data_IF_933209500705
#
_entry.id   IF_933209500705
#
_cell.length_a   1.000
_cell.length_b   1.000
_cell.length_c   1.000
_cell.angle_alpha   90.00
_cell.angle_beta   90.00
_cell.angle_gamma   90.00
#
_symmetry.space_group_name_H-M   'P 1'
#
loop_
_entity.id
_entity.type
_entity.pdbx_description
1 polymer ?
2 non-polymer ?
#
# COMPACT_ATOMS: atom_id res chain seq x y z
N UNK A 29 10.37 25.21 -1.48
CA UNK A 29 9.14 25.89 -1.10
C UNK A 29 9.00 27.22 -1.86
N UNK A 30 8.41 27.20 -3.08
CA UNK A 30 8.28 28.42 -3.89
C UNK A 30 7.23 29.40 -3.42
N UNK A 31 7.57 30.72 -3.43
CA UNK A 31 6.66 31.73 -2.86
C UNK A 31 5.28 31.88 -3.47
N UNK A 32 5.10 31.52 -4.75
CA UNK A 32 3.76 31.62 -5.31
C UNK A 32 2.83 30.56 -4.77
N UNK A 33 3.40 29.38 -4.46
CA UNK A 33 2.68 28.28 -3.84
C UNK A 33 2.42 28.63 -2.36
N UNK A 34 3.50 29.00 -1.63
CA UNK A 34 3.47 29.42 -0.23
C UNK A 34 2.39 30.48 0.02
N UNK A 35 2.20 31.42 -0.92
CA UNK A 35 1.20 32.49 -0.78
C UNK A 35 -0.20 31.93 -0.63
N UNK A 36 -0.64 31.09 -1.57
CA UNK A 36 -1.98 30.52 -1.50
C UNK A 36 -1.99 29.13 -0.90
N UNK A 37 -1.16 28.90 0.15
CA UNK A 37 -1.08 27.60 0.83
C UNK A 37 -2.45 27.12 1.35
N UNK A 38 -3.19 27.99 2.07
CA UNK A 38 -4.52 27.73 2.64
C UNK A 38 -5.54 27.23 1.62
N UNK A 39 -5.50 27.80 0.40
CA UNK A 39 -6.33 27.51 -0.78
C UNK A 39 -6.01 26.12 -1.31
N UNK A 40 -4.70 25.83 -1.47
CA UNK A 40 -4.21 24.52 -1.93
C UNK A 40 -4.57 23.44 -0.86
N UNK A 41 -4.47 23.79 0.43
CA UNK A 41 -4.83 22.91 1.55
C UNK A 41 -6.34 22.61 1.44
N UNK A 42 -7.18 23.69 1.33
CA UNK A 42 -8.64 23.53 1.21
C UNK A 42 -9.06 22.63 0.03
N UNK A 43 -8.44 22.83 -1.15
CA UNK A 43 -8.69 22.03 -2.35
C UNK A 43 -8.26 20.58 -2.16
N UNK A 44 -6.98 20.35 -1.72
CA UNK A 44 -6.45 18.99 -1.51
C UNK A 44 -7.29 18.16 -0.55
N UNK A 45 -7.67 18.79 0.60
CA UNK A 45 -8.45 18.11 1.64
C UNK A 45 -9.80 17.64 1.13
N UNK A 46 -10.49 18.52 0.39
CA UNK A 46 -11.77 18.29 -0.27
C UNK A 46 -11.64 17.17 -1.29
N UNK A 47 -10.65 17.27 -2.18
CA UNK A 47 -10.39 16.31 -3.24
C UNK A 47 -8.95 16.48 -3.60
N UNK A 48 -8.12 15.47 -3.32
CA UNK A 48 -6.67 15.55 -3.61
C UNK A 48 -6.36 16.00 -5.02
N UNK A 49 -7.01 15.36 -6.01
CA UNK A 49 -6.87 15.68 -7.43
C UNK A 49 -6.95 17.20 -7.62
N UNK A 50 -8.03 17.87 -7.13
CA UNK A 50 -8.21 19.33 -7.20
C UNK A 50 -6.96 20.08 -6.72
N UNK A 51 -6.54 19.82 -5.49
CA UNK A 51 -5.35 20.38 -4.88
C UNK A 51 -4.08 20.13 -5.68
N UNK A 52 -3.83 18.87 -6.10
CA UNK A 52 -2.65 18.53 -6.91
C UNK A 52 -2.66 19.36 -8.18
N UNK A 53 -3.79 19.36 -8.90
CA UNK A 53 -3.96 20.13 -10.13
C UNK A 53 -3.78 21.66 -9.92
N UNK A 54 -4.10 22.17 -8.71
CA UNK A 54 -3.94 23.54 -8.29
C UNK A 54 -2.45 23.79 -7.98
N UNK A 55 -1.66 22.73 -7.60
CA UNK A 55 -0.21 22.89 -7.39
C UNK A 55 0.42 23.01 -8.79
N UNK A 56 0.08 22.05 -9.67
CA UNK A 56 0.51 22.02 -11.07
C UNK A 56 0.19 23.35 -11.80
N UNK A 57 -1.03 23.91 -11.55
CA UNK A 57 -1.54 25.19 -12.07
C UNK A 57 -0.51 26.32 -11.88
N UNK A 58 -0.04 26.51 -10.62
CA UNK A 58 0.94 27.54 -10.21
C UNK A 58 2.31 27.22 -10.82
N UNK A 59 2.68 25.92 -10.84
CA UNK A 59 3.95 25.43 -11.38
C UNK A 59 4.07 25.75 -12.89
N UNK A 60 2.97 25.52 -13.67
CA UNK A 60 2.87 25.79 -15.12
C UNK A 60 3.02 27.30 -15.35
N UNK A 61 2.22 28.08 -14.60
CA UNK A 61 2.09 29.53 -14.58
C UNK A 61 3.42 30.22 -14.31
N UNK A 62 4.24 29.61 -13.42
CA UNK A 62 5.53 30.18 -13.03
C UNK A 62 6.76 29.45 -13.57
N UNK A 63 6.53 28.57 -14.56
CA UNK A 63 7.55 27.77 -15.23
C UNK A 63 8.48 27.03 -14.23
N UNK A 64 7.87 26.18 -13.36
CA UNK A 64 8.54 25.38 -12.32
C UNK A 64 8.10 23.90 -12.28
N UNK A 65 8.96 23.01 -11.73
CA UNK A 65 8.74 21.55 -11.68
C UNK A 65 7.77 21.05 -10.59
N UNK A 66 6.65 20.38 -10.96
CA UNK A 66 5.69 19.94 -9.94
C UNK A 66 6.16 18.82 -9.02
N UNK A 67 6.78 17.76 -9.54
CA UNK A 67 7.23 16.64 -8.71
C UNK A 67 7.99 17.10 -7.48
N UNK A 68 9.05 17.87 -7.69
CA UNK A 68 9.90 18.44 -6.64
C UNK A 68 9.10 19.35 -5.70
N UNK A 69 8.04 19.99 -6.24
CA UNK A 69 7.20 20.92 -5.48
C UNK A 69 6.07 20.28 -4.74
N UNK A 70 5.39 19.26 -5.34
CA UNK A 70 4.30 18.57 -4.66
C UNK A 70 4.92 18.01 -3.39
N UNK A 71 6.03 17.24 -3.56
CA UNK A 71 6.84 16.67 -2.49
C UNK A 71 7.07 17.68 -1.34
N UNK A 72 7.40 18.94 -1.67
CA UNK A 72 7.69 20.01 -0.70
C UNK A 72 6.49 20.44 0.11
N UNK A 73 5.33 20.65 -0.57
CA UNK A 73 4.06 21.07 0.03
C UNK A 73 3.61 20.01 1.01
N UNK A 74 3.68 18.73 0.57
CA UNK A 74 3.34 17.54 1.33
C UNK A 74 4.13 17.52 2.62
N UNK A 75 5.43 17.91 2.54
CA UNK A 75 6.34 17.96 3.68
C UNK A 75 5.98 19.10 4.57
N UNK A 76 5.88 20.34 4.00
CA UNK A 76 5.58 21.62 4.69
C UNK A 76 4.23 21.66 5.36
N UNK A 77 3.19 21.20 4.66
CA UNK A 77 1.84 21.28 5.20
C UNK A 77 1.37 19.94 5.81
N UNK A 78 2.30 19.22 6.42
CA UNK A 78 2.04 17.91 7.03
C UNK A 78 0.97 17.99 8.13
N UNK A 79 1.14 18.95 9.06
CA UNK A 79 0.25 19.22 10.18
C UNK A 79 -1.15 19.68 9.71
N UNK A 80 -1.28 20.07 8.42
CA UNK A 80 -2.49 20.59 7.79
C UNK A 80 -3.25 19.66 6.85
N UNK A 81 -2.49 18.91 6.02
CA UNK A 81 -3.02 18.03 4.98
C UNK A 81 -3.59 16.71 5.46
N UNK A 82 -4.48 16.14 4.63
CA UNK A 82 -5.11 14.84 4.79
C UNK A 82 -3.99 13.81 4.59
N UNK A 83 -3.37 13.36 5.70
CA UNK A 83 -2.25 12.41 5.64
C UNK A 83 -2.58 11.06 5.04
N UNK A 84 -3.88 10.70 5.00
CA UNK A 84 -4.37 9.45 4.42
C UNK A 84 -4.15 9.57 2.92
N UNK A 85 -4.65 10.67 2.33
CA UNK A 85 -4.54 11.02 0.92
C UNK A 85 -3.09 11.17 0.45
N UNK A 86 -2.25 11.88 1.25
CA UNK A 86 -0.83 12.12 0.96
C UNK A 86 -0.11 10.80 0.78
N UNK A 87 -0.19 9.96 1.82
CA UNK A 87 0.36 8.60 1.86
C UNK A 87 -0.15 7.85 0.66
N UNK A 88 -1.45 8.04 0.32
CA UNK A 88 -2.08 7.41 -0.82
C UNK A 88 -1.61 7.94 -2.16
N UNK A 89 -1.28 9.24 -2.23
CA UNK A 89 -0.72 9.83 -3.44
C UNK A 89 0.67 9.27 -3.68
N UNK A 90 1.52 9.28 -2.64
CA UNK A 90 2.92 8.86 -2.72
C UNK A 90 3.11 7.35 -3.00
N UNK A 91 2.17 6.50 -2.53
CA UNK A 91 2.27 5.05 -2.70
C UNK A 91 1.65 4.51 -4.01
N UNK A 92 1.13 5.40 -4.84
CA UNK A 92 0.52 5.01 -6.10
C UNK A 92 1.52 4.70 -7.19
N UNK A 93 1.23 3.68 -8.03
CA UNK A 93 2.19 3.26 -9.06
C UNK A 93 2.33 4.17 -10.27
N UNK A 94 1.45 5.18 -10.40
CA UNK A 94 1.49 6.08 -11.53
C UNK A 94 2.80 6.85 -11.56
N UNK A 95 3.38 7.02 -12.77
CA UNK A 95 4.65 7.68 -13.06
C UNK A 95 4.87 8.99 -12.32
N UNK A 96 3.92 9.94 -12.45
CA UNK A 96 3.98 11.23 -11.76
C UNK A 96 4.12 11.02 -10.26
N UNK A 97 3.21 10.22 -9.67
CA UNK A 97 3.16 9.87 -8.25
C UNK A 97 4.48 9.27 -7.81
N UNK A 98 4.98 8.25 -8.57
CA UNK A 98 6.25 7.56 -8.33
C UNK A 98 7.42 8.55 -8.29
N UNK A 99 7.38 9.61 -9.12
CA UNK A 99 8.41 10.64 -9.16
C UNK A 99 8.34 11.54 -7.94
N UNK A 100 7.13 12.04 -7.62
CA UNK A 100 6.82 12.86 -6.45
C UNK A 100 7.44 12.22 -5.22
N UNK A 101 7.19 10.89 -5.01
CA UNK A 101 7.76 10.13 -3.89
C UNK A 101 9.30 10.14 -3.89
N UNK A 102 9.96 9.86 -5.06
CA UNK A 102 11.41 9.84 -5.18
C UNK A 102 11.93 11.13 -4.59
N UNK A 103 11.22 12.24 -4.89
CA UNK A 103 11.51 13.62 -4.45
C UNK A 103 11.18 13.83 -2.96
N UNK A 104 10.07 13.26 -2.49
CA UNK A 104 9.63 13.34 -1.09
C UNK A 104 10.70 12.70 -0.19
N UNK A 105 11.00 11.42 -0.45
CA UNK A 105 11.96 10.58 0.26
C UNK A 105 13.38 11.14 0.19
N UNK A 106 13.77 11.75 -0.94
CA UNK A 106 15.11 12.32 -1.09
C UNK A 106 15.31 13.51 -0.16
N UNK A 107 14.22 14.24 0.14
CA UNK A 107 14.16 15.43 1.02
C UNK A 107 14.22 15.06 2.52
N UNK A 108 14.60 13.82 2.83
CA UNK A 108 14.70 13.33 4.20
C UNK A 108 16.17 13.07 4.58
N UNK A 109 16.57 13.42 5.81
CA UNK A 109 17.93 13.12 6.25
C UNK A 109 17.97 11.75 6.88
N UNK A 110 18.87 10.89 6.38
CA UNK A 110 19.11 9.52 6.85
C UNK A 110 20.60 9.38 7.15
N UNK A 111 21.36 10.47 6.86
CA UNK A 111 22.79 10.59 7.10
C UNK A 111 23.04 10.64 8.60
N UNK A 112 23.88 9.72 9.07
CA UNK A 112 24.21 9.57 10.48
C UNK A 112 23.28 8.61 11.21
N UNK A 113 22.00 8.56 10.77
CA UNK A 113 20.94 7.74 11.34
C UNK A 113 21.25 6.28 11.24
N UNK A 114 20.88 5.51 12.27
CA UNK A 114 21.01 4.05 12.36
C UNK A 114 19.97 3.44 11.40
N UNK A 115 20.29 2.28 10.76
CA UNK A 115 19.34 1.63 9.81
C UNK A 115 17.97 1.52 10.42
N UNK A 116 17.91 1.09 11.68
CA UNK A 116 16.70 0.91 12.48
C UNK A 116 16.03 2.25 12.74
N UNK A 117 16.84 3.30 13.07
CA UNK A 117 16.31 4.62 13.36
C UNK A 117 15.89 5.36 12.10
N UNK A 118 16.69 5.29 11.06
CA UNK A 118 16.37 5.91 9.77
C UNK A 118 15.02 5.45 9.22
N UNK A 119 14.75 4.12 9.40
CA UNK A 119 13.52 3.46 9.02
C UNK A 119 12.45 3.82 10.01
N UNK A 120 12.78 3.89 11.34
CA UNK A 120 11.84 4.26 12.43
C UNK A 120 11.19 5.60 12.12
N UNK A 121 12.01 6.55 11.67
CA UNK A 121 11.60 7.89 11.27
C UNK A 121 10.72 7.82 10.01
N UNK A 122 11.20 7.13 8.94
CA UNK A 122 10.51 7.05 7.65
C UNK A 122 9.03 6.66 7.74
N UNK A 123 8.76 5.50 8.35
CA UNK A 123 7.44 4.93 8.53
C UNK A 123 6.54 5.88 9.32
N UNK A 124 7.06 6.46 10.43
CA UNK A 124 6.40 7.45 11.31
C UNK A 124 5.79 8.65 10.52
N UNK A 125 6.40 8.98 9.37
CA UNK A 125 6.01 10.08 8.48
C UNK A 125 4.61 9.94 7.82
N UNK A 126 4.10 8.72 7.67
CA UNK A 126 2.90 8.46 6.90
C UNK A 126 1.72 7.97 7.68
N UNK A 127 0.53 8.12 7.06
CA UNK A 127 -0.68 7.43 7.52
C UNK A 127 -0.62 6.21 6.56
N UNK A 128 0.17 5.22 6.96
CA UNK A 128 0.48 4.03 6.20
C UNK A 128 -0.68 3.41 5.47
N UNK A 129 -0.59 3.35 4.12
CA UNK A 129 -1.66 2.73 3.36
C UNK A 129 -1.92 1.32 3.85
N UNK A 130 -3.18 0.90 3.83
CA UNK A 130 -3.58 -0.44 4.28
C UNK A 130 -3.57 -1.46 3.15
N UNK A 131 -2.48 -1.53 2.39
CA UNK A 131 -2.34 -2.46 1.27
C UNK A 131 -0.92 -2.71 0.92
N UNK A 132 -0.54 -3.98 0.91
CA UNK A 132 0.80 -4.50 0.68
C UNK A 132 1.64 -3.83 -0.44
N UNK A 133 1.16 -3.81 -1.69
CA UNK A 133 1.88 -3.19 -2.81
C UNK A 133 2.19 -1.70 -2.53
N UNK A 134 1.19 -0.96 -2.00
CA UNK A 134 1.36 0.45 -1.64
C UNK A 134 2.48 0.56 -0.61
N UNK A 135 2.49 -0.35 0.40
CA UNK A 135 3.51 -0.34 1.45
C UNK A 135 4.88 -0.64 0.88
N UNK A 136 4.95 -1.63 -0.01
CA UNK A 136 6.17 -2.06 -0.70
C UNK A 136 6.87 -0.87 -1.40
N UNK A 137 6.13 -0.15 -2.30
CA UNK A 137 6.62 1.03 -3.02
C UNK A 137 7.24 1.97 -2.02
N UNK A 138 6.63 2.10 -0.83
CA UNK A 138 7.15 2.98 0.22
C UNK A 138 8.46 2.46 0.77
N UNK A 139 8.49 1.18 1.23
CA UNK A 139 9.69 0.55 1.80
C UNK A 139 10.85 0.63 0.80
N UNK A 140 10.56 0.32 -0.48
CA UNK A 140 11.46 0.39 -1.63
C UNK A 140 12.10 1.82 -1.77
N UNK A 141 11.32 2.90 -1.54
CA UNK A 141 11.81 4.28 -1.61
C UNK A 141 12.83 4.58 -0.48
N UNK A 142 12.52 4.13 0.76
CA UNK A 142 13.41 4.31 1.91
C UNK A 142 14.75 3.62 1.62
N UNK A 143 14.68 2.36 1.15
CA UNK A 143 15.83 1.56 0.81
C UNK A 143 16.81 2.30 -0.09
N UNK A 144 16.29 2.90 -1.16
CA UNK A 144 17.05 3.66 -2.15
C UNK A 144 17.68 4.94 -1.63
N UNK A 145 16.99 5.58 -0.66
CA UNK A 145 17.48 6.82 -0.05
C UNK A 145 18.50 6.52 1.07
N UNK A 146 18.19 5.55 1.99
CA UNK A 146 19.11 5.18 3.07
C UNK A 146 20.47 4.79 2.49
N UNK A 147 20.46 4.00 1.39
CA UNK A 147 21.67 3.61 0.68
C UNK A 147 22.36 4.81 0.02
N UNK A 148 21.60 5.76 -0.58
CA UNK A 148 22.22 6.96 -1.18
C UNK A 148 23.02 7.73 -0.12
N UNK A 149 22.34 8.06 1.00
CA UNK A 149 22.89 8.83 2.12
C UNK A 149 23.90 8.08 3.00
N UNK A 150 23.92 6.73 2.93
CA UNK A 150 24.84 5.88 3.68
C UNK A 150 25.41 4.74 2.76
N UNK A 151 26.29 5.04 1.75
CA UNK A 151 26.76 3.97 0.84
C UNK A 151 27.67 2.90 1.45
N UNK A 152 28.15 3.17 2.67
CA UNK A 152 29.06 2.34 3.45
C UNK A 152 28.33 1.38 4.37
N UNK A 153 27.16 1.79 4.90
CA UNK A 153 26.31 1.00 5.82
C UNK A 153 25.78 -0.33 5.18
N UNK A 154 25.17 -0.24 3.98
CA UNK A 154 24.68 -1.38 3.18
C UNK A 154 25.44 -1.40 1.86
N UNK A 155 25.73 -2.61 1.34
CA UNK A 155 26.50 -2.80 0.10
C UNK A 155 25.86 -2.18 -1.12
N UNK A 156 24.54 -2.36 -1.28
CA UNK A 156 23.80 -1.78 -2.40
C UNK A 156 22.35 -1.46 -2.01
N UNK A 157 21.55 -0.91 -2.96
CA UNK A 157 20.14 -0.57 -2.69
C UNK A 157 19.27 -1.78 -2.42
N UNK A 158 19.51 -2.90 -3.14
CA UNK A 158 18.76 -4.16 -2.97
C UNK A 158 18.96 -4.72 -1.56
N UNK A 159 20.18 -4.55 -1.01
CA UNK A 159 20.57 -4.98 0.34
C UNK A 159 19.79 -4.21 1.43
N UNK A 160 19.51 -2.92 1.17
CA UNK A 160 18.75 -2.08 2.11
C UNK A 160 17.28 -2.53 2.16
N UNK A 161 16.71 -2.89 1.00
CA UNK A 161 15.31 -3.36 0.88
C UNK A 161 15.12 -4.71 1.61
N UNK A 162 16.13 -5.57 1.54
CA UNK A 162 16.16 -6.88 2.16
C UNK A 162 16.15 -6.68 3.66
N UNK A 163 17.11 -5.89 4.15
CA UNK A 163 17.28 -5.56 5.56
C UNK A 163 16.01 -4.95 6.16
N UNK A 164 15.36 -4.03 5.41
CA UNK A 164 14.12 -3.38 5.82
C UNK A 164 12.99 -4.37 5.97
N UNK A 165 12.77 -5.22 4.94
CA UNK A 165 11.73 -6.24 5.01
C UNK A 165 12.00 -7.24 6.11
N UNK A 166 13.29 -7.54 6.39
CA UNK A 166 13.64 -8.41 7.51
C UNK A 166 13.36 -7.70 8.83
N UNK A 167 13.59 -6.37 8.87
CA UNK A 167 13.39 -5.51 10.04
C UNK A 167 11.91 -5.41 10.35
N UNK A 168 11.08 -5.22 9.32
CA UNK A 168 9.63 -5.12 9.44
C UNK A 168 9.02 -6.48 9.85
N UNK A 169 9.58 -7.60 9.32
CA UNK A 169 9.13 -8.96 9.72
C UNK A 169 9.56 -9.20 11.15
N UNK A 170 10.78 -8.70 11.51
CA UNK A 170 11.37 -8.81 12.84
C UNK A 170 10.51 -8.07 13.84
N UNK A 171 9.99 -6.89 13.45
CA UNK A 171 9.14 -6.05 14.28
C UNK A 171 7.89 -6.77 14.71
N UNK A 172 7.37 -7.68 13.85
CA UNK A 172 6.19 -8.46 14.15
C UNK A 172 6.52 -9.52 15.22
N UNK A 173 7.61 -10.29 14.99
CA UNK A 173 8.13 -11.37 15.86
C UNK A 173 8.50 -10.91 17.25
N UNK A 174 9.24 -9.81 17.34
CA UNK A 174 9.72 -9.28 18.61
C UNK A 174 8.65 -8.63 19.48
N UNK A 175 7.51 -8.27 18.89
CA UNK A 175 6.45 -7.61 19.65
C UNK A 175 5.06 -8.28 19.61
N UNK A 176 4.98 -9.52 19.08
CA UNK A 176 3.72 -10.29 19.02
C UNK A 176 3.40 -10.88 20.40
N UNK A 177 2.36 -10.39 21.12
CA UNK A 177 2.05 -10.92 22.46
C UNK A 177 1.56 -12.35 22.48
N UNK A 178 1.06 -12.86 21.34
CA UNK A 178 0.56 -14.23 21.25
C UNK A 178 1.73 -15.22 21.24
N UNK A 179 2.74 -15.02 20.35
CA UNK A 179 3.93 -15.86 20.23
C UNK A 179 4.71 -15.91 21.56
N UNK A 180 5.06 -17.11 22.08
CA UNK A 180 5.81 -17.17 23.35
C UNK A 180 7.26 -16.74 23.15
N UNK A 181 7.84 -16.06 24.16
CA UNK A 181 9.23 -15.56 24.14
C UNK A 181 10.24 -16.53 23.54
N UNK A 182 10.07 -17.85 23.77
CA UNK A 182 10.92 -18.93 23.27
C UNK A 182 10.88 -19.13 21.74
N UNK A 183 9.79 -18.67 21.09
CA UNK A 183 9.61 -18.79 19.66
C UNK A 183 9.89 -17.49 18.91
N UNK A 184 10.06 -16.39 19.65
CA UNK A 184 10.38 -15.08 19.09
C UNK A 184 11.83 -15.08 18.60
N UNK A 185 12.03 -14.74 17.29
CA UNK A 185 13.30 -14.67 16.55
C UNK A 185 14.50 -14.24 17.40
N UNK A 186 15.61 -14.98 17.30
CA UNK A 186 16.83 -14.65 18.03
C UNK A 186 17.76 -13.80 17.19
N UNK A 187 18.79 -13.23 17.83
CA UNK A 187 19.85 -12.42 17.22
C UNK A 187 20.56 -13.20 16.08
N UNK A 188 21.01 -14.44 16.37
CA UNK A 188 21.66 -15.34 15.41
C UNK A 188 20.67 -15.86 14.37
N UNK A 189 19.39 -15.78 14.70
CA UNK A 189 18.28 -16.14 13.81
C UNK A 189 18.16 -15.12 12.71
N UNK A 190 18.63 -13.89 13.02
CA UNK A 190 18.67 -12.76 12.08
C UNK A 190 19.84 -12.99 11.10
N UNK A 191 21.06 -13.15 11.65
CA UNK A 191 22.33 -13.37 10.95
C UNK A 191 22.25 -14.46 9.86
N UNK A 192 21.41 -15.51 10.11
CA UNK A 192 21.16 -16.68 9.26
C UNK A 192 20.44 -16.29 7.96
N UNK A 193 19.26 -15.63 8.07
CA UNK A 193 18.44 -15.14 6.95
C UNK A 193 19.23 -14.18 6.08
N UNK A 194 20.13 -13.40 6.73
CA UNK A 194 20.98 -12.38 6.13
C UNK A 194 22.38 -12.83 5.63
N UNK A 195 22.61 -14.17 5.57
CA UNK A 195 23.83 -14.77 5.02
C UNK A 195 23.65 -14.70 3.50
N UNK A 196 24.35 -13.76 2.87
CA UNK A 196 24.27 -13.51 1.43
C UNK A 196 23.30 -12.41 1.03
N UNK A 197 22.96 -11.55 1.99
CA UNK A 197 22.02 -10.45 1.81
C UNK A 197 22.66 -9.13 1.44
N UNK A 198 23.92 -8.95 1.87
CA UNK A 198 24.71 -7.74 1.60
C UNK A 198 25.42 -7.94 0.25
N UNK A 199 24.66 -7.74 -0.86
CA UNK A 199 25.09 -7.83 -2.27
C UNK A 199 25.81 -9.16 -2.51
N UNK A 200 25.16 -10.25 -2.11
CA UNK A 200 25.74 -11.58 -2.17
C UNK A 200 26.85 -11.76 -1.15
N UNK A 201 26.56 -11.33 0.09
CA UNK A 201 27.47 -11.38 1.22
C UNK A 201 26.79 -11.10 2.55
N UNK A 202 27.55 -11.25 3.64
CA UNK A 202 27.09 -11.07 5.02
C UNK A 202 27.24 -9.62 5.50
N UNK A 203 26.32 -9.16 6.37
CA UNK A 203 26.37 -7.83 6.99
C UNK A 203 27.23 -7.98 8.26
N UNK A 204 27.75 -6.86 8.82
CA UNK A 204 28.59 -6.90 10.04
C UNK A 204 27.82 -7.35 11.26
N UNK A 205 28.32 -8.44 11.93
CA UNK A 205 27.71 -9.05 13.12
C UNK A 205 27.36 -8.04 14.23
N UNK A 206 28.22 -7.02 14.44
CA UNK A 206 27.99 -5.97 15.44
C UNK A 206 26.90 -4.98 15.01
N UNK A 207 26.68 -4.82 13.68
CA UNK A 207 25.64 -3.94 13.14
C UNK A 207 24.26 -4.59 13.26
N UNK A 208 24.20 -5.93 13.12
CA UNK A 208 22.95 -6.67 13.22
C UNK A 208 22.53 -6.80 14.67
N UNK A 209 23.51 -6.83 15.60
CA UNK A 209 23.26 -6.85 17.04
C UNK A 209 22.68 -5.49 17.42
N UNK A 210 23.26 -4.40 16.87
CA UNK A 210 22.79 -3.02 17.04
C UNK A 210 21.43 -2.86 16.34
N UNK A 211 21.16 -3.63 15.26
CA UNK A 211 19.87 -3.61 14.58
C UNK A 211 18.84 -4.27 15.51
N UNK A 212 19.00 -5.59 15.75
CA UNK A 212 18.15 -6.46 16.58
C UNK A 212 17.81 -5.88 17.95
N UNK A 213 18.79 -5.31 18.68
CA UNK A 213 18.54 -4.73 20.01
C UNK A 213 17.71 -3.45 19.96
N UNK A 214 18.03 -2.54 19.02
CA UNK A 214 17.36 -1.25 18.83
C UNK A 214 15.86 -1.41 18.63
N UNK A 215 15.48 -2.45 17.85
CA UNK A 215 14.12 -2.87 17.50
C UNK A 215 13.54 -3.91 18.51
N UNK A 216 14.37 -4.31 19.49
CA UNK A 216 13.91 -5.21 20.53
C UNK A 216 13.35 -4.33 21.64
N UNK A 217 14.06 -3.23 21.94
CA UNK A 217 13.74 -2.26 22.98
C UNK A 217 12.59 -1.32 22.60
N UNK A 218 12.43 -1.04 21.29
CA UNK A 218 11.39 -0.12 20.80
C UNK A 218 10.71 -0.59 19.51
N UNK A 219 9.40 -0.92 19.53
CA UNK A 219 8.73 -1.29 18.28
C UNK A 219 8.46 -0.06 17.42
N UNK A 220 8.28 -0.28 16.11
CA UNK A 220 7.99 0.75 15.10
C UNK A 220 6.63 1.41 15.36
N UNK A 221 6.62 2.75 15.35
CA UNK A 221 5.38 3.49 15.53
C UNK A 221 4.69 3.49 14.17
N UNK A 222 3.76 2.52 13.97
CA UNK A 222 3.04 2.34 12.70
C UNK A 222 1.56 2.72 12.76
N UNK A 223 1.21 3.91 12.21
CA UNK A 223 -0.19 4.35 12.15
C UNK A 223 -0.74 4.08 10.76
N UNK A 224 -1.73 3.18 10.68
CA UNK A 224 -2.36 2.84 9.41
C UNK A 224 -3.59 3.69 9.10
N UNK A 225 -3.93 3.74 7.80
CA UNK A 225 -5.13 4.32 7.21
C UNK A 225 -6.32 3.59 7.89
N UNK A 226 -7.42 4.33 8.12
CA UNK A 226 -8.62 3.81 8.77
C UNK A 226 -9.32 2.76 7.86
N UNK A 227 -9.70 3.22 6.66
CA UNK A 227 -10.42 2.54 5.59
C UNK A 227 -9.63 2.83 4.29
N UNK A 228 -9.21 1.81 3.55
CA UNK A 228 -8.43 2.01 2.31
C UNK A 228 -9.35 2.39 1.12
N UNK A 229 -8.87 3.09 0.03
CA UNK A 229 -9.79 3.46 -1.07
C UNK A 229 -10.61 2.34 -1.75
N UNK A 230 -11.80 2.73 -2.24
CA UNK A 230 -12.75 1.88 -2.94
C UNK A 230 -13.64 1.05 -2.04
N UNK A 231 -14.01 -0.14 -2.56
CA UNK A 231 -14.89 -1.10 -1.87
C UNK A 231 -14.09 -2.05 -1.01
N UNK A 232 -14.45 -2.14 0.29
CA UNK A 232 -13.78 -3.09 1.17
C UNK A 232 -14.80 -3.97 1.77
N UNK A 233 -14.61 -5.26 1.52
CA UNK A 233 -15.41 -6.39 1.98
C UNK A 233 -14.60 -7.02 3.07
N UNK A 234 -15.13 -6.94 4.29
CA UNK A 234 -14.48 -7.46 5.47
C UNK A 234 -15.49 -7.89 6.49
N UNK A 235 -15.34 -9.13 6.94
CA UNK A 235 -16.20 -9.75 7.94
C UNK A 235 -15.45 -10.90 8.60
N UNK A 236 -15.86 -11.26 9.81
CA UNK A 236 -15.30 -12.37 10.56
C UNK A 236 -15.71 -13.70 9.87
N UNK A 237 -16.76 -13.66 9.03
CA UNK A 237 -17.28 -14.81 8.31
C UNK A 237 -17.18 -14.71 6.78
N UNK A 238 -16.31 -13.81 6.23
CA UNK A 238 -16.10 -13.64 4.78
C UNK A 238 -15.41 -14.89 4.20
N UNK A 239 -14.54 -15.53 4.99
CA UNK A 239 -13.84 -16.77 4.67
C UNK A 239 -14.89 -17.86 4.27
N UNK A 240 -16.10 -17.76 4.87
CA UNK A 240 -17.23 -18.66 4.62
C UNK A 240 -17.91 -18.32 3.28
N UNK A 241 -17.92 -17.03 2.88
CA UNK A 241 -18.54 -16.51 1.64
C UNK A 241 -18.12 -17.28 0.41
N UNK A 242 -19.10 -17.77 -0.38
CA UNK A 242 -18.91 -18.52 -1.64
C UNK A 242 -18.03 -17.75 -2.65
N UNK A 243 -18.35 -16.45 -2.89
CA UNK A 243 -17.60 -15.61 -3.82
C UNK A 243 -16.14 -15.49 -3.39
N UNK A 244 -15.89 -15.25 -2.08
CA UNK A 244 -14.55 -15.17 -1.48
C UNK A 244 -13.85 -16.47 -1.66
N UNK A 245 -14.55 -17.61 -1.29
CA UNK A 245 -14.08 -19.00 -1.40
C UNK A 245 -13.59 -19.22 -2.82
N UNK A 246 -14.47 -18.92 -3.83
CA UNK A 246 -14.17 -19.02 -5.27
C UNK A 246 -12.95 -18.17 -5.68
N UNK A 247 -12.92 -16.91 -5.27
CA UNK A 247 -11.84 -16.00 -5.60
C UNK A 247 -10.48 -16.50 -5.09
N UNK A 248 -10.48 -17.23 -3.95
CA UNK A 248 -9.24 -17.76 -3.36
C UNK A 248 -8.71 -18.92 -4.18
N UNK A 249 -9.61 -19.82 -4.60
CA UNK A 249 -9.31 -20.95 -5.46
C UNK A 249 -8.67 -20.39 -6.74
N UNK A 250 -9.21 -19.25 -7.25
CA UNK A 250 -8.76 -18.56 -8.44
C UNK A 250 -7.30 -18.13 -8.35
N UNK A 251 -6.85 -17.66 -7.19
CA UNK A 251 -5.45 -17.23 -7.01
C UNK A 251 -4.41 -18.34 -7.24
N UNK A 252 -4.78 -19.62 -7.07
CA UNK A 252 -3.89 -20.73 -7.37
C UNK A 252 -4.51 -21.56 -8.51
N UNK A 253 -4.87 -20.85 -9.60
CA UNK A 253 -5.48 -21.41 -10.79
C UNK A 253 -4.73 -21.04 -12.05
N UNK A 254 -4.74 -21.96 -13.01
CA UNK A 254 -4.09 -21.80 -14.31
C UNK A 254 -5.15 -21.87 -15.43
N UNK A 255 -5.17 -20.83 -16.29
CA UNK A 255 -6.03 -20.64 -17.47
C UNK A 255 -7.57 -20.61 -17.22
N UNK A 256 -8.01 -20.28 -15.97
CA UNK A 256 -9.43 -20.22 -15.60
C UNK A 256 -9.99 -18.83 -15.88
N UNK A 257 -11.28 -18.77 -16.27
CA UNK A 257 -11.94 -17.50 -16.54
C UNK A 257 -12.55 -16.88 -15.27
N UNK A 258 -12.53 -15.57 -15.19
CA UNK A 258 -13.04 -14.87 -14.02
C UNK A 258 -14.57 -14.83 -13.90
N UNK A 259 -15.31 -15.08 -15.00
CA UNK A 259 -16.77 -15.13 -14.95
C UNK A 259 -17.29 -16.33 -14.12
N UNK A 260 -16.38 -17.29 -13.83
CA UNK A 260 -16.64 -18.46 -12.98
C UNK A 260 -16.64 -17.97 -11.51
N UNK A 261 -15.86 -16.92 -11.22
CA UNK A 261 -15.78 -16.29 -9.92
C UNK A 261 -16.86 -15.18 -9.85
N UNK A 262 -16.96 -14.34 -10.89
CA UNK A 262 -17.89 -13.22 -10.92
C UNK A 262 -18.80 -13.26 -12.17
N UNK A 263 -19.99 -13.94 -12.11
CA UNK A 263 -20.86 -13.99 -13.32
C UNK A 263 -21.63 -12.71 -13.66
N UNK A 264 -21.48 -11.66 -12.84
CA UNK A 264 -22.13 -10.37 -13.01
C UNK A 264 -21.39 -9.42 -13.92
N UNK A 265 -20.09 -9.74 -14.19
CA UNK A 265 -19.19 -9.02 -15.10
C UNK A 265 -19.33 -9.71 -16.46
N UNK A 266 -18.76 -9.11 -17.50
CA UNK A 266 -18.83 -9.68 -18.85
C UNK A 266 -18.07 -10.98 -19.03
N UNK A 267 -18.26 -11.60 -20.19
CA UNK A 267 -17.55 -12.81 -20.55
C UNK A 267 -16.14 -12.37 -20.97
N UNK A 268 -16.11 -11.27 -21.75
CA UNK A 268 -14.95 -10.58 -22.29
C UNK A 268 -14.15 -9.77 -21.25
N UNK A 269 -13.57 -10.45 -20.24
CA UNK A 269 -12.73 -9.84 -19.18
C UNK A 269 -11.44 -10.67 -18.95
N UNK A 270 -10.28 -10.09 -19.29
CA UNK A 270 -8.94 -10.68 -19.14
C UNK A 270 -8.42 -10.45 -17.72
N UNK A 271 -7.64 -11.42 -17.17
CA UNK A 271 -7.06 -11.31 -15.82
C UNK A 271 -5.56 -11.53 -15.74
N UNK A 272 -4.89 -10.73 -14.90
CA UNK A 272 -3.48 -10.88 -14.57
C UNK A 272 -3.44 -11.09 -13.06
N UNK A 273 -2.52 -11.93 -12.57
CA UNK A 273 -2.42 -12.21 -11.14
C UNK A 273 -0.98 -12.06 -10.62
N UNK A 274 -0.79 -11.21 -9.59
CA UNK A 274 0.49 -10.97 -8.92
C UNK A 274 0.44 -11.69 -7.55
N UNK A 275 1.20 -12.80 -7.40
CA UNK A 275 1.26 -13.60 -6.17
C UNK A 275 2.20 -12.93 -5.14
N UNK A 276 1.93 -13.05 -3.81
CA UNK A 276 2.81 -12.40 -2.82
C UNK A 276 4.27 -12.85 -2.85
N UNK A 277 5.19 -11.88 -2.60
CA UNK A 277 6.67 -11.92 -2.61
C UNK A 277 7.39 -13.00 -1.72
N UNK A 278 8.61 -12.67 -1.19
CA UNK A 278 9.42 -13.51 -0.29
C UNK A 278 8.66 -13.67 1.05
N UNK A 279 8.14 -12.53 1.59
CA UNK A 279 7.32 -12.46 2.80
C UNK A 279 5.92 -12.93 2.38
N UNK A 280 5.59 -14.16 2.80
CA UNK A 280 4.34 -14.82 2.42
C UNK A 280 3.06 -14.24 3.06
N UNK A 281 1.90 -14.88 2.76
CA UNK A 281 0.56 -14.54 3.27
C UNK A 281 0.49 -14.74 4.80
N UNK A 282 1.47 -15.46 5.36
CA UNK A 282 1.57 -15.74 6.78
C UNK A 282 1.98 -14.49 7.58
N UNK A 283 2.77 -13.60 6.95
CA UNK A 283 3.31 -12.40 7.58
C UNK A 283 2.69 -11.08 7.05
N UNK A 284 1.43 -11.17 6.58
CA UNK A 284 0.65 -10.03 6.07
C UNK A 284 -0.82 -10.38 6.01
N UNK A 285 -1.08 -11.57 5.50
CA UNK A 285 -2.41 -12.05 5.22
C UNK A 285 -2.57 -11.94 3.73
N UNK A 286 -1.79 -11.00 3.12
CA UNK A 286 -1.77 -10.68 1.71
C UNK A 286 -1.64 -11.91 0.83
N UNK A 287 -2.74 -12.29 0.20
CA UNK A 287 -2.78 -13.44 -0.66
C UNK A 287 -2.60 -13.10 -2.15
N UNK A 288 -2.43 -11.82 -2.48
CA UNK A 288 -2.23 -11.34 -3.85
C UNK A 288 -3.24 -10.32 -4.40
N UNK A 289 -2.94 -9.82 -5.66
CA UNK A 289 -3.81 -8.89 -6.42
C UNK A 289 -4.21 -9.38 -7.83
N UNK A 290 -5.54 -9.46 -8.10
CA UNK A 290 -6.09 -9.79 -9.43
C UNK A 290 -6.45 -8.49 -10.17
N UNK A 291 -6.05 -8.38 -11.44
CA UNK A 291 -6.36 -7.22 -12.25
C UNK A 291 -7.23 -7.68 -13.40
N UNK A 292 -8.45 -7.14 -13.44
CA UNK A 292 -9.47 -7.44 -14.43
C UNK A 292 -9.47 -6.30 -15.45
N UNK A 293 -9.56 -6.63 -16.75
CA UNK A 293 -9.53 -5.64 -17.84
C UNK A 293 -10.45 -6.05 -18.99
N UNK A 294 -11.46 -5.21 -19.28
CA UNK A 294 -12.41 -5.49 -20.36
C UNK A 294 -11.75 -5.26 -21.72
N UNK A 295 -11.55 -6.35 -22.48
CA UNK A 295 -10.88 -6.31 -23.77
C UNK A 295 -11.58 -5.54 -24.89
N UNK A 296 -12.78 -5.02 -24.62
CA UNK A 296 -13.50 -4.21 -25.58
C UNK A 296 -13.65 -2.75 -25.10
N UNK A 297 -13.79 -2.55 -23.79
CA UNK A 297 -13.99 -1.22 -23.21
C UNK A 297 -12.76 -0.60 -22.55
N UNK A 298 -11.79 -1.45 -22.16
CA UNK A 298 -10.58 -1.08 -21.42
C UNK A 298 -10.86 -0.57 -19.98
N UNK A 299 -12.02 -0.98 -19.41
CA UNK A 299 -12.42 -0.73 -18.03
C UNK A 299 -11.55 -1.66 -17.21
N UNK A 300 -10.89 -1.13 -16.19
CA UNK A 300 -10.00 -1.92 -15.37
C UNK A 300 -10.46 -1.90 -13.92
N UNK A 301 -10.15 -2.97 -13.19
CA UNK A 301 -10.46 -3.12 -11.77
C UNK A 301 -9.47 -4.07 -11.11
N UNK A 302 -9.11 -3.81 -9.84
CA UNK A 302 -8.21 -4.68 -9.08
C UNK A 302 -8.83 -5.18 -7.79
N UNK A 303 -8.72 -6.51 -7.56
CA UNK A 303 -9.18 -7.22 -6.36
C UNK A 303 -7.91 -7.54 -5.56
N UNK A 304 -7.95 -7.31 -4.22
CA UNK A 304 -6.83 -7.61 -3.29
C UNK A 304 -7.34 -8.54 -2.17
N UNK A 305 -6.63 -9.67 -1.91
CA UNK A 305 -7.06 -10.65 -0.89
C UNK A 305 -6.11 -10.69 0.29
N UNK A 306 -6.64 -10.62 1.53
CA UNK A 306 -5.85 -10.63 2.75
C UNK A 306 -6.48 -11.60 3.76
N UNK A 307 -5.77 -12.70 4.11
CA UNK A 307 -6.29 -13.70 5.05
C UNK A 307 -5.46 -13.78 6.34
N UNK A 308 -6.04 -13.33 7.47
CA UNK A 308 -5.30 -13.33 8.74
C UNK A 308 -4.68 -14.65 9.19
N UNK A 309 -3.38 -14.57 9.52
CA UNK A 309 -2.55 -15.66 10.02
C UNK A 309 -1.95 -15.26 11.40
N UNK A 310 -1.49 -16.25 12.21
CA UNK A 310 -0.89 -16.10 13.56
C UNK A 310 0.00 -14.86 13.69
N UNK A 311 0.94 -14.66 12.74
CA UNK A 311 1.87 -13.52 12.72
C UNK A 311 1.15 -12.20 12.37
N UNK A 312 0.35 -12.19 11.28
CA UNK A 312 -0.41 -11.03 10.79
C UNK A 312 -1.49 -10.51 11.75
N UNK A 313 -2.43 -11.39 12.18
CA UNK A 313 -3.57 -11.16 13.07
C UNK A 313 -3.37 -10.01 14.06
N UNK A 314 -2.21 -9.99 14.71
CA UNK A 314 -1.82 -8.98 15.70
C UNK A 314 -1.60 -7.57 15.13
N UNK A 315 -0.96 -7.47 13.96
CA UNK A 315 -0.70 -6.17 13.36
C UNK A 315 -1.62 -5.78 12.22
N UNK A 316 -2.04 -6.74 11.37
CA UNK A 316 -2.80 -6.42 10.16
C UNK A 316 -4.31 -6.71 10.07
N UNK A 317 -4.95 -6.92 11.21
CA UNK A 317 -6.39 -7.14 11.25
C UNK A 317 -6.75 -8.61 11.33
N UNK A 318 -7.63 -8.94 12.28
CA UNK A 318 -8.06 -10.31 12.53
C UNK A 318 -9.15 -10.85 11.59
N UNK A 319 -9.71 -10.03 10.68
CA UNK A 319 -10.75 -10.50 9.74
C UNK A 319 -10.37 -10.40 8.26
N UNK A 320 -10.65 -11.46 7.43
CA UNK A 320 -10.34 -11.38 5.98
C UNK A 320 -10.88 -10.13 5.28
N UNK A 321 -10.12 -9.65 4.30
CA UNK A 321 -10.45 -8.43 3.58
C UNK A 321 -10.36 -8.67 2.10
N UNK A 322 -11.27 -8.01 1.36
CA UNK A 322 -11.30 -8.01 -0.11
C UNK A 322 -11.45 -6.56 -0.52
N UNK A 323 -10.42 -5.97 -1.15
CA UNK A 323 -10.46 -4.58 -1.60
C UNK A 323 -10.57 -4.53 -3.12
N UNK A 324 -11.70 -4.03 -3.59
CA UNK A 324 -11.96 -3.86 -5.01
C UNK A 324 -11.75 -2.36 -5.35
N UNK A 325 -10.89 -2.07 -6.36
CA UNK A 325 -10.62 -0.68 -6.76
C UNK A 325 -10.73 -0.47 -8.27
N UNK A 326 -11.47 0.57 -8.73
CA UNK A 326 -11.58 0.78 -10.20
C UNK A 326 -10.40 1.52 -10.79
N UNK A 327 -10.05 1.17 -12.02
CA UNK A 327 -8.98 1.83 -12.79
C UNK A 327 -9.34 3.27 -13.12
N UNK A 328 -8.42 4.04 -13.72
CA UNK A 328 -8.75 5.46 -14.04
C UNK A 328 -9.69 5.67 -15.22
N UNK A 329 -9.69 4.72 -16.17
CA UNK A 329 -10.48 4.66 -17.41
C UNK A 329 -12.01 4.64 -17.18
N UNK A 330 -12.80 4.93 -18.24
CA UNK A 330 -14.27 4.92 -18.21
C UNK A 330 -14.76 3.50 -17.95
N UNK A 331 -15.94 3.38 -17.30
CA UNK A 331 -16.66 2.14 -16.98
C UNK A 331 -15.96 1.23 -15.94
N UNK A 332 -14.72 1.61 -15.52
CA UNK A 332 -13.92 0.88 -14.53
C UNK A 332 -14.70 0.81 -13.22
N UNK A 333 -15.44 1.91 -12.94
CA UNK A 333 -16.32 2.05 -11.80
C UNK A 333 -17.45 1.00 -11.84
N UNK A 334 -17.95 0.62 -13.04
CA UNK A 334 -18.95 -0.45 -13.18
C UNK A 334 -18.40 -1.85 -12.98
N UNK A 335 -17.24 -2.16 -13.58
CA UNK A 335 -16.54 -3.44 -13.46
C UNK A 335 -16.31 -3.78 -11.99
N UNK A 336 -15.79 -2.80 -11.24
CA UNK A 336 -15.53 -2.86 -9.80
C UNK A 336 -16.84 -3.11 -9.05
N UNK A 337 -17.91 -2.39 -9.43
CA UNK A 337 -19.22 -2.52 -8.81
C UNK A 337 -19.80 -3.90 -9.10
N UNK A 338 -19.66 -4.38 -10.36
CA UNK A 338 -20.14 -5.69 -10.80
C UNK A 338 -19.47 -6.81 -10.00
N UNK A 339 -18.13 -6.73 -9.81
CA UNK A 339 -17.38 -7.73 -9.04
C UNK A 339 -17.83 -7.71 -7.57
N UNK A 340 -17.92 -6.52 -6.95
CA UNK A 340 -18.37 -6.40 -5.55
C UNK A 340 -19.83 -6.83 -5.33
N UNK A 341 -20.71 -6.57 -6.32
CA UNK A 341 -22.13 -6.94 -6.21
C UNK A 341 -22.30 -8.45 -6.24
N UNK A 342 -21.46 -9.15 -7.01
CA UNK A 342 -21.45 -10.62 -7.09
C UNK A 342 -21.18 -11.29 -5.75
N UNK A 343 -20.44 -10.63 -4.85
CA UNK A 343 -20.14 -11.12 -3.50
C UNK A 343 -21.43 -11.28 -2.72
N UNK A 344 -21.57 -12.33 -1.87
CA UNK A 344 -22.78 -12.49 -1.07
C UNK A 344 -22.76 -11.46 0.08
N UNK A 345 -21.64 -11.44 0.84
CA UNK A 345 -21.37 -10.52 1.92
C UNK A 345 -21.50 -9.07 1.43
N UNK A 346 -21.87 -8.11 2.30
CA UNK A 346 -21.99 -6.73 1.83
C UNK A 346 -20.65 -6.02 1.84
N UNK A 347 -20.54 -4.87 1.15
CA UNK A 347 -19.28 -4.10 1.16
C UNK A 347 -19.35 -3.27 2.43
N UNK A 348 -18.48 -3.58 3.42
CA UNK A 348 -18.48 -2.89 4.72
C UNK A 348 -18.05 -1.42 4.54
N UNK A 349 -17.07 -1.18 3.68
CA UNK A 349 -16.60 0.17 3.50
C UNK A 349 -16.45 0.65 2.07
N UNK A 350 -16.91 1.89 1.86
CA UNK A 350 -16.83 2.63 0.61
C UNK A 350 -15.90 3.82 0.87
N UNK A 351 -14.93 4.09 -0.04
CA UNK A 351 -14.00 5.23 0.07
C UNK A 351 -13.62 5.78 -1.30
N UNK A 352 -13.72 7.12 -1.44
CA UNK A 352 -13.38 7.82 -2.68
C UNK A 352 -11.96 7.47 -3.21
N UNK A 353 -11.85 7.25 -4.52
CA UNK A 353 -10.56 7.00 -5.17
C UNK A 353 -10.13 8.36 -5.68
N UNK A 354 -8.87 8.47 -6.12
CA UNK A 354 -8.31 9.70 -6.63
C UNK A 354 -9.18 10.36 -7.70
N UNK A 355 -9.89 9.54 -8.51
CA UNK A 355 -10.74 9.99 -9.61
C UNK A 355 -12.24 9.73 -9.38
N UNK A 356 -12.62 9.03 -8.32
CA UNK A 356 -14.03 8.70 -8.09
C UNK A 356 -14.53 9.05 -6.69
N UNK A 357 -15.61 9.83 -6.61
CA UNK A 357 -16.20 10.22 -5.35
C UNK A 357 -17.00 9.09 -4.72
N UNK A 358 -16.99 9.02 -3.38
CA UNK A 358 -17.66 7.99 -2.59
C UNK A 358 -19.06 7.62 -3.09
N UNK A 359 -19.86 8.63 -3.39
CA UNK A 359 -21.23 8.49 -3.86
C UNK A 359 -21.40 7.75 -5.17
N UNK A 360 -20.57 8.09 -6.19
CA UNK A 360 -20.61 7.45 -7.51
C UNK A 360 -20.38 5.93 -7.41
N UNK A 361 -19.47 5.54 -6.50
CA UNK A 361 -19.15 4.15 -6.21
C UNK A 361 -20.33 3.51 -5.52
N UNK A 362 -21.00 4.23 -4.61
CA UNK A 362 -22.21 3.73 -3.95
C UNK A 362 -23.28 3.54 -5.04
N UNK A 363 -23.55 4.61 -5.85
CA UNK A 363 -24.52 4.62 -6.95
C UNK A 363 -24.40 3.37 -7.81
N UNK A 364 -23.16 3.07 -8.31
CA UNK A 364 -22.90 1.89 -9.14
C UNK A 364 -23.06 0.57 -8.40
N UNK A 365 -22.70 0.52 -7.08
CA UNK A 365 -22.81 -0.68 -6.24
C UNK A 365 -24.26 -1.08 -5.99
N UNK A 366 -25.07 -0.17 -5.38
CA UNK A 366 -26.51 -0.35 -5.10
C UNK A 366 -27.25 -0.68 -6.39
N UNK A 367 -26.87 -0.01 -7.52
CA UNK A 367 -27.38 -0.24 -8.87
C UNK A 367 -27.16 -1.71 -9.31
N UNK A 368 -25.91 -2.19 -9.23
CA UNK A 368 -25.57 -3.57 -9.60
C UNK A 368 -26.09 -4.56 -8.55
N UNK A 369 -26.21 -4.11 -7.28
CA UNK A 369 -26.77 -4.94 -6.22
C UNK A 369 -28.29 -5.07 -6.35
N UNK A 370 -28.93 -4.13 -7.09
CA UNK A 370 -30.37 -4.18 -7.37
C UNK A 370 -30.55 -4.93 -8.69
N UNK A 371 -29.59 -4.74 -9.64
CA UNK A 371 -29.56 -5.38 -10.95
C UNK A 371 -29.29 -6.88 -10.85
N UNK A 372 -28.12 -7.26 -10.25
CA UNK A 372 -27.72 -8.66 -10.04
C UNK A 372 -28.73 -9.42 -9.10
N UNK A 373 -29.47 -8.69 -8.22
CA UNK A 373 -30.51 -9.32 -7.39
C UNK A 373 -31.79 -9.62 -8.19
N UNK A 374 -31.59 -10.38 -9.30
CA UNK A 374 -32.53 -10.96 -10.27
C UNK A 374 -31.88 -12.30 -10.71
N UNK A 375 -32.71 -13.32 -11.05
CA UNK A 375 -32.28 -14.65 -11.51
C UNK A 375 -31.22 -14.63 -12.61
X LIG B 1 -6.71 -3.49 12.29
X LIG B 1 -6.12 -4.23 13.35
X LIG B 1 -5.64 -2.75 11.50
X LIG B 1 -5.37 -1.47 12.10
X LIG B 1 -5.98 -2.58 10.03
X LIG B 1 -4.80 -2.72 9.23
X LIG B 1 -7.46 -2.80 12.68
X LIG B 1 -7.26 -4.18 11.65
X LIG B 1 -5.58 -3.58 13.88
X LIG B 1 -4.68 -3.24 11.63
X LIG B 1 -6.19 -0.92 12.05
X LIG B 1 -6.45 -1.62 9.85
X LIG B 1 -6.71 -3.31 9.71
X LIG B 1 -4.19 -1.99 9.51
#
# INVERSE_FOLDING_TARGET
MSYYHHHHHHDYDIPTTENLYFQGAMGASHPEIEKAQREIIEAFNAKPKNGINKIKEICEQYKISPNEEIAEFFHQQRKNLDLEAVGDYLSSPEAENQQVLKAFTSQMNFNGQSFVEGLRTFLKTFKLPGEAQKIDRLVQSFSGAYFQQNPDVVSNADAAYLLAFQTIMLNTDLHNPSIPEKNKMTVDGLKRNLRGGNNGGDFDAKFLEELYSEIKAKPFELNFVKTSPGYELTSTTLNKDSTFKKLDSFLHSTDVNINTVFPGIGDNVKTTVDQPKSWLSFKTGYKGTITLTDNKTSAQATIQVYTPNIFSKWLFGEQPRVIIQPGQTKESIDLAAKAAADFSSPVKNFKATYDYEVGDLIKAYDNQKKLITIERNLALKEGVPKDPDAEMQKEKGRQLKF
GOL C1 O1 C2 O2 C3 O3 H11 H12 HO1 H2 HO2 H31 H32 HO3
#
